data_IF_063406626601
#
_entry.id   IF_063406626601
#
_cell.length_a   1.000
_cell.length_b   1.000
_cell.length_c   1.000
_cell.angle_alpha   90.00
_cell.angle_beta   90.00
_cell.angle_gamma   90.00
#
_symmetry.space_group_name_H-M   'P 1'
#
loop_
_entity.id
_entity.type
_entity.pdbx_description
1 polymer ?
#
# COMPACT_ATOMS: atom_id res chain seq x y z
N UNK A 1 30.82 9.38 -12.78
CA UNK A 1 31.52 8.14 -12.35
C UNK A 1 30.36 8.37 -10.64
N UNK A 2 29.12 8.38 -10.66
CA UNK A 2 28.72 8.19 -9.35
C UNK A 2 27.27 7.55 -9.00
N UNK A 3 26.68 7.64 -10.79
CA UNK A 3 25.60 7.06 -10.58
C UNK A 3 24.60 5.65 -11.03
N UNK A 4 26.55 5.39 -11.07
CA UNK A 4 25.97 3.50 -11.49
C UNK A 4 26.10 2.93 -10.62
N UNK A 5 26.29 3.19 -9.47
CA UNK A 5 26.74 2.67 -7.97
C UNK A 5 25.06 2.54 -7.08
N UNK A 6 24.71 3.70 -7.31
CA UNK A 6 23.18 3.65 -6.65
C UNK A 6 22.34 3.64 -7.21
N UNK A 7 22.07 3.35 -8.33
CA UNK A 7 21.62 2.61 -9.10
C UNK A 7 21.35 1.06 -9.21
N UNK A 8 22.52 0.55 -9.27
CA UNK A 8 22.57 -0.86 -8.77
C UNK A 8 21.90 -0.95 -7.41
N UNK A 9 22.26 -0.60 -6.30
CA UNK A 9 21.89 -0.51 -5.04
C UNK A 9 20.23 -0.97 -4.75
N UNK A 10 20.29 0.21 -5.20
CA UNK A 10 18.10 -0.05 -5.50
C UNK A 10 18.02 -1.14 -6.37
N UNK A 11 18.21 -1.26 -7.51
CA UNK A 11 17.93 -2.35 -7.98
C UNK A 11 18.22 -3.92 -7.11
N UNK A 12 19.59 -4.07 -6.35
CA UNK A 12 19.75 -5.10 -5.17
C UNK A 12 18.93 -5.31 -4.33
N UNK A 13 18.00 -4.24 -3.44
CA UNK A 13 17.05 -3.75 -2.50
C UNK A 13 15.95 -4.17 -3.14
N UNK A 14 15.79 -3.85 -4.35
CA UNK A 14 14.03 -4.27 -4.95
C UNK A 14 14.06 -5.34 -5.32
N UNK A 15 15.25 -6.05 -5.67
CA UNK A 15 15.41 -7.44 -5.39
C UNK A 15 15.25 -8.46 -4.57
N UNK A 16 15.24 -8.39 -3.60
CA UNK A 16 15.44 -8.62 -2.18
C UNK A 16 14.53 -8.50 -1.19
N UNK A 17 13.73 -7.36 -1.49
CA UNK A 17 12.24 -6.98 -0.82
C UNK A 17 11.68 -6.30 -2.27
N UNK A 18 10.47 -6.99 -1.63
CA UNK A 18 9.25 -6.69 -3.26
C UNK A 18 8.66 -5.80 -2.58
N UNK A 19 7.74 -5.41 -3.85
CA UNK A 19 6.93 -4.17 -3.21
C UNK A 19 5.52 -4.85 -3.78
N UNK A 20 4.78 -4.12 -3.04
CA UNK A 20 3.53 -3.66 -2.95
C UNK A 20 2.79 -2.08 -3.82
N UNK A 21 2.15 -2.13 -4.46
CA UNK A 21 1.77 -0.79 -4.91
C UNK A 21 -0.44 -1.18 -4.48
N UNK A 22 -0.77 -0.09 -3.98
CA UNK A 22 -2.12 0.18 -3.64
C UNK A 22 -2.62 1.32 -4.56
N UNK A 23 -3.67 1.37 -5.43
CA UNK A 23 -4.54 2.01 -6.55
C UNK A 23 -5.58 2.03 -5.66
N UNK A 24 -6.10 3.49 -5.38
CA UNK A 24 -7.41 4.00 -5.24
C UNK A 24 -7.49 5.04 -6.73
N UNK A 25 -9.12 5.43 -6.55
CA UNK A 25 -9.38 6.63 -6.96
C UNK A 25 -10.27 7.30 -5.92
N UNK A 26 -9.88 8.88 -5.84
CA UNK A 26 -11.02 9.38 -5.06
C UNK A 26 -11.64 10.60 -6.17
N UNK A 27 -12.69 10.82 -6.00
CA UNK A 27 -13.38 12.19 -6.73
C UNK A 27 -12.98 13.06 -5.73
N UNK A 28 -12.61 14.29 -6.27
CA UNK A 28 -12.25 15.30 -5.87
C UNK A 28 -13.20 16.67 -5.30
N UNK A 29 -13.90 16.41 -5.62
CA UNK A 29 -15.28 17.43 -5.43
C UNK A 29 -16.07 16.84 -4.09
N UNK A 30 -16.31 15.33 -4.08
CA UNK A 30 -16.91 14.68 -2.70
C UNK A 30 -15.78 14.31 -1.79
N UNK A 31 -14.22 14.53 -2.03
CA UNK A 31 -13.36 13.68 -1.45
C UNK A 31 -13.50 12.31 -0.89
N UNK A 32 -14.70 11.37 -1.85
CA UNK A 32 -15.33 10.15 -1.35
C UNK A 32 -14.06 9.27 -2.13
N UNK A 33 -13.58 7.71 -1.82
CA UNK A 33 -12.79 6.85 -2.74
C UNK A 33 -14.28 6.37 -3.29
N UNK A 34 -13.83 6.30 -4.86
CA UNK A 34 -14.93 5.76 -6.04
C UNK A 34 -15.18 4.42 -6.67
N UNK A 35 -13.21 4.09 -6.20
CA UNK A 35 -13.05 3.08 -7.12
C UNK A 35 -11.68 2.40 -6.41
N UNK A 36 -11.42 1.14 -6.25
CA UNK A 36 -10.40 0.40 -5.30
C UNK A 36 -10.66 -0.45 -3.52
N UNK A 37 -9.88 -0.15 -3.16
CA UNK A 37 -8.37 -0.45 -3.13
C UNK A 37 -8.12 -1.61 -3.65
N UNK A 38 -7.31 -1.62 -5.06
CA UNK A 38 -6.51 -2.64 -5.91
C UNK A 38 -5.53 -2.84 -5.74
N UNK A 39 -4.51 -4.33 -4.65
CA UNK A 39 -3.46 -4.68 -4.94
C UNK A 39 -2.89 -5.23 -6.05
N UNK A 40 -1.03 -4.68 -6.21
CA UNK A 40 -0.36 -5.18 -6.73
C UNK A 40 0.79 -5.84 -6.91
N UNK A 41 1.34 -6.56 -6.38
CA UNK A 41 2.64 -7.10 -5.75
C UNK A 41 3.68 -7.65 -6.39
N UNK A 42 4.96 -7.31 -6.70
CA UNK A 42 6.45 -7.52 -7.20
C UNK A 42 7.10 -8.21 -6.52
N UNK A 43 7.88 -9.21 -6.08
CA UNK A 43 8.84 -9.64 -5.73
C UNK A 43 8.54 -10.20 -4.26
N UNK A 44 7.45 -9.59 -3.86
CA UNK A 44 7.28 -9.44 -2.38
C UNK A 44 6.54 -10.58 -1.79
N UNK A 45 6.04 -11.54 -2.40
CA UNK A 45 4.92 -12.49 -2.07
C UNK A 45 5.48 -13.77 -3.64
N UNK A 46 6.09 -14.74 -3.18
CA UNK A 46 6.27 -15.84 -3.69
C UNK A 46 6.00 -17.26 -3.54
N UNK A 47 4.81 -17.55 -2.81
CA UNK A 47 4.21 -18.81 -1.83
C UNK A 47 2.89 -18.47 -1.52
N UNK A 48 1.97 -19.68 -1.38
CA UNK A 48 0.35 -19.86 -1.07
C UNK A 48 -0.10 -19.26 -0.05
N UNK A 49 0.76 -18.86 0.90
CA UNK A 49 0.42 -17.98 2.23
C UNK A 49 0.60 -16.09 1.81
N UNK A 50 1.25 -15.94 0.65
CA UNK A 50 0.83 -14.84 -0.12
C UNK A 50 -0.59 -14.14 -0.10
N UNK A 51 -1.40 -14.91 -0.79
CA UNK A 51 -2.61 -14.49 -1.04
C UNK A 51 -3.55 -14.43 0.12
N UNK A 52 -3.38 -15.06 1.09
CA UNK A 52 -4.12 -14.48 2.64
C UNK A 52 -3.81 -13.54 3.05
N UNK A 53 -1.83 -13.33 3.09
CA UNK A 53 -1.75 -12.02 3.45
C UNK A 53 -2.12 -10.58 2.99
N UNK A 54 -2.54 -11.24 1.36
CA UNK A 54 -2.52 -9.81 0.63
C UNK A 54 -4.17 -9.83 0.65
N UNK A 55 -5.16 -10.47 1.18
CA UNK A 55 -6.28 -10.45 1.50
C UNK A 55 -6.36 -9.87 2.35
N UNK A 56 -5.55 -10.30 3.62
CA UNK A 56 -5.65 -9.26 4.83
C UNK A 56 -5.56 -7.83 5.04
N UNK A 57 -4.26 -7.55 3.89
CA UNK A 57 -3.83 -6.48 3.68
C UNK A 57 -4.52 -5.54 3.05
N UNK A 58 -5.70 -6.02 2.49
CA UNK A 58 -6.87 -5.08 1.48
C UNK A 58 -7.46 -5.25 2.10
N UNK A 59 -8.16 -5.72 3.12
CA UNK A 59 -9.26 -6.04 4.04
C UNK A 59 -9.22 -4.50 5.13
N UNK A 60 -7.70 -4.46 6.11
CA UNK A 60 -7.09 -3.65 6.30
C UNK A 60 -7.24 -2.31 5.92
N UNK A 61 -6.83 -1.92 4.96
CA UNK A 61 -7.11 -0.56 3.59
C UNK A 61 -8.64 -0.05 3.90
N UNK A 62 -9.78 -1.20 3.67
CA UNK A 62 -10.95 -1.12 3.50
C UNK A 62 -11.60 -0.35 4.69
N UNK A 63 -11.06 -1.19 6.05
CA UNK A 63 -11.25 -0.74 7.62
C UNK A 63 -10.53 0.71 7.98
N UNK A 64 -9.48 1.49 6.78
CA UNK A 64 -8.81 2.72 7.26
C UNK A 64 -9.70 3.39 6.64
N UNK A 65 -10.44 2.58 5.29
CA UNK A 65 -11.42 4.05 4.36
C UNK A 65 -12.52 4.36 5.70
N UNK A 66 -13.39 2.92 5.75
CA UNK A 66 -14.54 2.98 6.83
C UNK A 66 -14.01 4.05 7.94
N UNK A 67 -12.99 3.97 8.24
CA UNK A 67 -12.84 5.08 9.83
C UNK A 67 -12.43 6.42 9.58
N UNK A 68 -12.21 6.68 7.96
CA UNK A 68 -11.81 8.25 7.42
C UNK A 68 -12.98 8.35 7.05
N UNK A 69 -13.89 7.61 6.34
CA UNK A 69 -15.64 8.02 6.42
C UNK A 69 -16.40 8.36 7.45
N UNK A 70 -15.97 7.25 8.27
CA UNK A 70 -17.09 7.83 9.91
C UNK A 70 -16.17 8.91 10.52
N UNK A 71 -15.00 9.39 10.74
CA UNK A 71 -14.37 10.77 10.70
C UNK A 71 -14.50 11.56 9.78
N UNK A 72 -15.19 11.70 9.38
CA UNK A 72 -15.26 12.79 8.11
C UNK A 72 -14.13 13.28 7.14
N UNK A 73 -12.97 12.51 7.28
CA UNK A 73 -11.57 12.70 6.79
C UNK A 73 -11.63 12.81 5.37
N UNK A 74 -11.79 13.72 4.43
CA UNK A 74 -11.74 13.76 3.22
C UNK A 74 -10.69 14.68 2.16
N UNK A 75 -9.75 14.65 3.38
CA UNK A 75 -8.08 14.91 2.61
C UNK A 75 -7.50 13.81 2.27
N UNK A 76 -6.99 13.95 0.90
CA UNK A 76 -6.18 12.52 -0.03
C UNK A 76 -5.13 12.34 0.70
N UNK A 77 -4.26 13.59 1.54
CA UNK A 77 -3.11 13.06 2.08
C UNK A 77 -3.23 12.82 3.16
N UNK A 78 -3.83 12.51 3.98
CA UNK A 78 -4.78 12.24 5.44
C UNK A 78 -4.82 10.54 4.96
N UNK A 79 -5.87 10.65 4.08
CA UNK A 79 -5.94 9.14 3.80
C UNK A 79 -5.28 8.30 3.27
N UNK A 80 -4.28 8.92 2.28
CA UNK A 80 -2.84 8.26 1.87
C UNK A 80 -1.71 7.88 2.97
N UNK A 81 -1.61 8.54 3.76
CA UNK A 81 -0.63 8.76 4.75
C UNK A 81 -1.44 7.42 5.74
N UNK A 82 -2.73 7.53 5.69
CA UNK A 82 -3.16 6.64 6.87
C UNK A 82 -3.23 5.41 6.48
N UNK A 83 -3.38 5.06 5.15
CA UNK A 83 -3.12 3.70 4.61
C UNK A 83 -2.01 3.11 4.25
N UNK A 84 -0.74 4.12 3.88
CA UNK A 84 0.78 3.94 4.18
C UNK A 84 1.22 3.50 5.73
N UNK A 85 0.79 3.79 6.37
CA UNK A 85 0.74 3.80 7.85
C UNK A 85 0.28 2.28 8.60
N UNK A 86 -0.45 2.28 8.41
CA UNK A 86 -1.61 1.27 8.19
C UNK A 86 -0.75 0.04 7.82
N UNK A 87 -0.57 -0.12 6.31
CA UNK A 87 -0.24 -1.17 5.90
C UNK A 87 1.50 -1.36 6.10
N UNK A 88 2.33 -0.33 6.32
CA UNK A 88 3.58 -0.43 7.04
C UNK A 88 3.80 -0.56 8.57
N UNK A 89 2.96 -0.65 9.27
CA UNK A 89 2.56 -1.61 10.31
C UNK A 89 2.49 -3.41 10.08
N UNK A 90 1.25 -3.57 9.26
CA UNK A 90 0.52 -4.90 9.26
C UNK A 90 1.77 -5.77 8.63
N UNK A 91 2.80 -5.08 7.50
CA UNK A 91 3.80 -5.88 6.74
C UNK A 91 4.98 -6.18 7.81
N UNK A 92 5.05 -4.79 8.73
CA UNK A 92 6.33 -5.62 9.47
C UNK A 92 5.92 -6.44 10.43
N UNK A 93 4.65 -6.37 11.27
CA UNK A 93 4.18 -7.30 11.83
C UNK A 93 4.15 -8.82 11.45
N UNK A 94 4.05 -9.21 10.50
CA UNK A 94 3.73 -10.02 9.63
C UNK A 94 5.10 -10.96 8.07
N UNK A 95 5.78 -9.79 8.59
CA UNK A 95 7.26 -10.13 7.82
C UNK A 95 8.59 -9.90 8.32
#
# INVERSE_FOLDING_TARGET
GDVGNIVIRDRQQLAQEGMVIVVMAMDKASGTIVAGPDFVSRGFVYVRDAEELMLAAERRVEQVLEDCEMQRIKDWTTIKQNVRDALGKFFYDKT
#
